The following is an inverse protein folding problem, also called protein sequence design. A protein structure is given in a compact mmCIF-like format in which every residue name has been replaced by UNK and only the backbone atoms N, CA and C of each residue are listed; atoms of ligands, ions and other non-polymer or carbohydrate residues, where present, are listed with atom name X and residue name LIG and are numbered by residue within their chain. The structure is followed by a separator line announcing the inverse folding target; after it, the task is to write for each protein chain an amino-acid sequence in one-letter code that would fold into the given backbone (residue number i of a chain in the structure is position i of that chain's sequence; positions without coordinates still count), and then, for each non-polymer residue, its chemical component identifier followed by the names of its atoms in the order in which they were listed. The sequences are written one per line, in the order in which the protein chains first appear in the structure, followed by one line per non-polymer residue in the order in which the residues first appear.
data_IF_656941194754
#
_entry.id   IF_656941194754
#
_cell.length_a   1.000
_cell.length_b   1.000
_cell.length_c   1.000
_cell.angle_alpha   90.00
_cell.angle_beta   90.00
_cell.angle_gamma   90.00
#
_symmetry.space_group_name_H-M   'P 1'
#
loop_
_entity.id
_entity.type
_entity.pdbx_description
1 polymer ?
#
# COMPACT_ATOMS: atom_id res chain seq x y z
N UNK A 1 -11.17 49.42 -26.93
CA UNK A 1 -12.47 48.97 -27.44
C UNK A 1 -11.90 46.98 -27.00
N UNK A 2 -12.51 47.01 -25.97
CA UNK A 2 -12.23 45.64 -24.79
C UNK A 2 -12.82 44.43 -25.85
N UNK A 3 -12.88 43.27 -25.80
CA UNK A 3 -13.64 42.16 -26.44
C UNK A 3 -13.35 41.13 -25.68
N UNK A 4 -14.39 41.50 -24.78
CA UNK A 4 -14.64 40.31 -23.46
C UNK A 4 -15.01 38.79 -24.61
N UNK A 5 -13.75 38.04 -24.29
CA UNK A 5 -14.02 36.64 -23.97
C UNK A 5 -14.91 36.47 -23.59
N UNK A 6 -16.26 35.52 -24.17
CA UNK A 6 -17.65 35.14 -23.17
C UNK A 6 -16.87 33.60 -21.89
N UNK A 7 -17.58 33.18 -21.47
CA UNK A 7 -17.35 32.17 -20.78
C UNK A 7 -17.18 30.67 -21.21
N UNK A 8 -15.57 30.67 -21.66
CA UNK A 8 -15.39 29.70 -22.15
C UNK A 8 -16.23 28.11 -21.64
N UNK A 9 -16.10 27.32 -22.63
CA UNK A 9 -17.43 26.16 -22.53
C UNK A 9 -16.08 25.09 -21.17
N UNK A 10 -14.70 25.42 -21.56
CA UNK A 10 -13.80 25.06 -20.83
C UNK A 10 -13.72 24.74 -19.49
N UNK A 11 -14.63 26.01 -19.06
CA UNK A 11 -14.74 25.60 -17.18
C UNK A 11 -15.93 24.85 -16.48
N UNK A 12 -17.20 24.40 -17.52
CA UNK A 12 -19.04 23.80 -17.16
C UNK A 12 -17.94 22.21 -16.80
N UNK A 13 -17.08 21.92 -17.73
CA UNK A 13 -16.69 20.19 -17.38
C UNK A 13 -16.39 20.06 -16.21
N UNK A 14 -15.42 21.21 -15.98
CA UNK A 14 -14.36 20.99 -14.76
C UNK A 14 -15.35 21.24 -13.63
N UNK A 15 -16.02 22.25 -13.48
CA UNK A 15 -17.47 22.70 -12.35
C UNK A 15 -17.86 21.63 -11.77
N UNK A 16 -18.33 20.66 -13.49
CA UNK A 16 -18.68 19.08 -13.29
C UNK A 16 -18.46 18.58 -12.36
N UNK A 17 -16.71 18.35 -12.39
CA UNK A 17 -16.08 17.11 -12.09
C UNK A 17 -15.73 17.44 -10.50
N UNK A 18 -15.75 18.50 -10.43
CA UNK A 18 -15.58 19.44 -8.90
C UNK A 18 -16.81 19.18 -8.06
N UNK A 19 -17.91 19.43 -8.69
CA UNK A 19 -19.22 18.81 -7.89
C UNK A 19 -19.32 17.63 -7.47
N UNK A 20 -19.15 16.38 -8.70
CA UNK A 20 -18.74 15.44 -8.31
C UNK A 20 -17.99 14.64 -7.70
N UNK A 21 -16.42 14.90 -7.21
CA UNK A 21 -15.82 14.66 -6.46
C UNK A 21 -16.42 15.59 -4.95
N UNK A 22 -16.59 16.69 -4.67
CA UNK A 22 -17.06 17.34 -3.84
C UNK A 22 -18.31 16.60 -3.36
N UNK A 23 -19.12 15.86 -4.41
CA UNK A 23 -20.12 15.25 -4.07
C UNK A 23 -19.85 13.57 -3.27
N UNK A 24 -19.04 12.95 -3.83
CA UNK A 24 -18.32 12.15 -3.28
C UNK A 24 -18.18 12.31 -1.86
N UNK A 25 -16.96 13.06 -2.14
CA UNK A 25 -16.66 13.37 -0.70
C UNK A 25 -17.38 14.09 0.22
N UNK A 26 -18.09 14.59 0.07
CA UNK A 26 -19.10 15.09 1.07
C UNK A 26 -20.41 14.20 1.19
N UNK A 27 -20.81 13.68 0.38
CA UNK A 27 -21.41 12.17 0.61
C UNK A 27 -20.45 11.11 1.74
N UNK A 28 -19.21 11.42 1.50
CA UNK A 28 -18.32 10.26 2.47
C UNK A 28 -18.82 11.29 4.27
N UNK A 29 -19.00 12.37 4.20
CA UNK A 29 -19.31 12.83 5.55
C UNK A 29 -20.43 12.66 5.99
N UNK A 30 -21.33 11.84 5.84
CA UNK A 30 -22.17 11.48 6.45
C UNK A 30 -23.27 10.44 6.65
N UNK A 31 -22.20 9.44 5.98
CA UNK A 31 -22.40 8.29 6.67
C UNK A 31 -21.86 7.79 7.75
N UNK A 32 -22.81 8.16 8.91
CA UNK A 32 -22.80 7.96 10.28
C UNK A 32 -22.20 6.37 10.70
N UNK A 33 -20.76 6.51 10.22
CA UNK A 33 -20.65 4.77 11.56
C UNK A 33 -21.69 4.75 13.09
N UNK A 34 -22.62 4.31 13.02
CA UNK A 34 -22.70 4.12 14.25
C UNK A 34 -21.64 3.27 15.37
N UNK A 35 -20.97 4.44 15.91
CA UNK A 35 -19.59 4.33 17.10
C UNK A 35 -20.88 3.49 17.80
N UNK A 36 -20.93 2.42 17.63
CA UNK A 36 -20.99 1.64 18.80
C UNK A 36 -19.65 1.72 19.49
N UNK A 37 -19.83 2.35 20.74
CA UNK A 37 -18.90 2.41 21.65
C UNK A 37 -19.14 0.77 21.65
N UNK A 38 -18.15 -0.14 22.15
CA UNK A 38 -17.76 -1.48 22.79
C UNK A 38 -18.28 -0.88 24.29
N UNK A 39 -19.42 -1.07 24.36
CA UNK A 39 -19.99 -1.18 25.88
C UNK A 39 -19.21 -2.12 26.62
N UNK A 40 -18.68 -2.17 28.13
CA UNK A 40 -18.08 -2.81 28.70
C UNK A 40 -18.22 -4.20 28.42
N UNK A 41 -17.58 -4.74 27.84
CA UNK A 41 -17.40 -6.13 27.33
C UNK A 41 -16.24 -6.79 27.80
N UNK A 42 -16.42 -8.08 28.42
CA UNK A 42 -15.36 -8.44 28.99
C UNK A 42 -14.13 -9.13 27.79
N UNK A 43 -13.35 -8.68 28.15
CA UNK A 43 -12.08 -9.31 26.86
C UNK A 43 -11.68 -10.99 26.83
N UNK A 44 -11.50 -11.06 25.77
CA UNK A 44 -10.85 -12.46 26.13
C UNK A 44 -9.58 -12.65 25.43
N UNK A 45 -8.81 -13.47 25.91
CA UNK A 45 -7.62 -14.37 24.99
C UNK A 45 -7.86 -15.82 25.19
N UNK A 46 -7.97 -16.09 23.88
CA UNK A 46 -8.47 -17.70 23.16
C UNK A 46 -7.09 -17.78 22.93
N UNK A 47 -6.62 -19.27 23.93
CA UNK A 47 -5.72 -20.09 23.32
C UNK A 47 -5.82 -21.24 22.59
N UNK A 48 -5.58 -21.81 21.64
CA UNK A 48 -5.56 -22.77 21.31
C UNK A 48 -4.70 -23.91 21.16
N UNK A 49 -4.61 -24.90 21.17
CA UNK A 49 -3.44 -25.89 20.97
C UNK A 49 -3.84 -26.82 20.06
N UNK A 50 -3.41 -27.23 18.88
CA UNK A 50 -3.44 -28.05 17.84
C UNK A 50 -2.03 -29.07 18.10
N UNK A 51 -2.33 -30.34 17.33
CA UNK A 51 -1.81 -31.11 17.06
C UNK A 51 -1.42 -31.17 15.87
N UNK A 52 -0.75 -31.13 15.06
CA UNK A 52 -0.01 -31.12 13.31
C UNK A 52 0.43 -32.65 13.08
N UNK A 53 -0.53 -33.34 12.21
CA UNK A 53 0.32 -34.66 11.61
C UNK A 53 0.00 -34.19 10.10
N UNK A 54 1.13 -34.47 9.42
CA UNK A 54 1.45 -34.82 8.22
C UNK A 54 0.53 -36.19 7.82
N UNK A 55 -0.29 -35.86 6.82
CA UNK A 55 -1.38 -37.09 6.42
C UNK A 55 -1.13 -36.49 4.67
N UNK A 56 -0.40 -37.63 3.89
CA UNK A 56 0.28 -37.27 2.67
C UNK A 56 0.30 -36.29 2.02
N UNK A 57 1.23 -34.99 2.40
CA UNK A 57 2.45 -33.86 3.00
C UNK A 57 0.66 -32.91 2.85
N UNK A 58 -0.91 -33.11 3.60
CA UNK A 58 -1.64 -32.26 3.89
C UNK A 58 -1.41 -32.52 5.46
N UNK A 59 -1.58 -30.78 6.11
CA UNK A 59 -1.39 -31.15 7.66
C UNK A 59 -2.76 -31.07 8.22
N UNK A 60 -2.84 -32.10 8.89
CA UNK A 60 -4.57 -32.44 9.24
C UNK A 60 -4.07 -32.15 10.86
N UNK A 61 -5.23 -31.01 11.52
CA UNK A 61 -5.31 -30.43 13.09
C UNK A 61 -6.02 -31.32 13.67
N UNK A 62 -5.82 -31.72 14.52
CA UNK A 62 -6.60 -32.32 15.50
C UNK A 62 -6.25 -31.62 17.19
N UNK A 63 -7.30 -30.97 17.87
CA UNK A 63 -7.26 -30.22 19.08
C UNK A 63 -6.62 -31.17 20.45
N UNK A 64 -5.64 -30.39 20.75
CA UNK A 64 -4.73 -30.81 22.13
C UNK A 64 -5.90 -30.28 23.10
N UNK A 65 -6.22 -31.56 24.20
CA UNK A 65 -6.42 -30.97 25.45
C UNK A 65 -5.41 -31.33 26.15
N UNK A 66 -5.35 -30.36 27.19
CA UNK A 66 -4.40 -30.16 28.73
C UNK A 66 -3.26 -29.39 28.81
N UNK A 67 -3.13 -28.60 28.12
CA UNK A 67 -1.69 -27.84 27.55
C UNK A 67 -2.35 -26.58 28.82
N UNK A 68 -1.11 -26.11 29.77
CA UNK A 68 -1.43 -25.09 30.73
C UNK A 68 -1.09 -23.55 29.60
N UNK A 69 -1.48 -22.70 29.92
CA UNK A 69 -1.45 -21.33 29.43
C UNK A 69 -1.35 -20.67 30.40
N UNK A 70 -0.48 -19.64 30.38
CA UNK A 70 -0.53 -18.24 31.55
C UNK A 70 -0.16 -17.05 30.43
N UNK A 71 -1.12 -15.85 30.87
CA UNK A 71 -1.58 -14.88 30.55
C UNK A 71 -1.00 -13.54 31.30
N UNK A 72 0.23 -13.19 30.64
CA UNK A 72 1.14 -11.82 31.99
C UNK A 72 0.57 -10.61 30.91
N UNK A 73 0.81 -9.76 31.99
CA UNK A 73 1.25 -8.42 31.11
C UNK A 73 2.52 -8.07 30.72
N UNK A 74 2.57 -7.04 29.88
CA UNK A 74 4.15 -7.11 29.56
C UNK A 74 5.26 -6.77 31.01
N UNK A 75 4.56 -6.06 32.30
CA UNK A 75 5.52 -6.05 32.78
C UNK A 75 5.97 -7.46 34.67
N UNK A 76 5.33 -8.65 33.40
CA UNK A 76 5.58 -9.86 34.23
C UNK A 76 4.27 -10.35 35.28
N UNK A 77 3.24 -9.09 35.59
CA UNK A 77 1.75 -9.85 36.57
C UNK A 77 1.38 -10.85 35.68
N UNK A 78 0.52 -11.98 36.56
CA UNK A 78 -0.15 -12.42 36.25
C UNK A 78 -1.16 -12.48 36.13
N UNK A 79 -2.00 -12.37 35.33
CA UNK A 79 -3.69 -12.14 34.91
C UNK A 79 -4.80 -12.87 34.80
N UNK A 80 -4.05 -14.36 34.24
CA UNK A 80 -5.43 -15.87 34.46
C UNK A 80 -4.00 -16.80 33.85
N UNK A 81 -4.55 -17.70 34.26
CA UNK A 81 -4.18 -19.09 33.82
C UNK A 81 -5.03 -20.28 33.37
N UNK A 82 -4.82 -21.06 32.72
CA UNK A 82 -6.27 -21.67 32.42
C UNK A 82 -5.82 -23.24 31.49
N UNK A 83 -6.65 -23.99 31.28
CA UNK A 83 -5.96 -25.63 30.52
C UNK A 83 -6.78 -26.05 29.31
N UNK A 84 -6.41 -25.84 28.03
CA UNK A 84 -7.12 -26.12 27.06
C UNK A 84 -8.15 -27.66 27.28
N UNK A 85 -9.28 -27.37 26.65
CA UNK A 85 -10.47 -28.58 27.10
C UNK A 85 -10.59 -29.13 25.68
N UNK A 86 -11.15 -29.98 25.77
CA UNK A 86 -10.97 -31.13 24.76
C UNK A 86 -11.65 -30.58 23.00
N UNK A 87 -11.87 -29.37 23.33
CA UNK A 87 -12.02 -28.78 22.08
C UNK A 87 -10.45 -28.26 21.27
N UNK A 88 -9.45 -28.63 22.17
CA UNK A 88 -8.42 -27.59 22.43
C UNK A 88 -8.06 -26.30 22.50
N UNK A 89 -9.32 -25.70 23.36
CA UNK A 89 -9.01 -24.14 23.02
C UNK A 89 -8.91 -24.03 25.02
N UNK A 90 -8.20 -22.75 25.25
CA UNK A 90 -8.30 -22.11 26.70
C UNK A 90 -9.22 -20.80 26.66
N UNK A 91 -9.74 -20.03 27.27
CA UNK A 91 -10.42 -19.17 26.94
C UNK A 91 -9.80 -18.46 28.41
N UNK A 92 -9.48 -17.09 28.50
CA UNK A 92 -8.90 -16.45 29.86
C UNK A 92 -9.30 -14.69 29.86
N UNK A 93 -9.74 -14.41 30.59
CA UNK A 93 -10.44 -13.11 30.72
C UNK A 93 -9.40 -12.15 30.94
N UNK A 94 -9.67 -11.12 30.18
CA UNK A 94 -8.58 -9.98 30.43
C UNK A 94 -9.19 -9.03 31.21
N UNK A 95 -8.73 -7.42 31.61
CA UNK A 95 -9.94 -6.82 32.78
C UNK A 95 -9.44 -5.72 31.21
N UNK A 96 -9.05 -5.20 30.31
CA UNK A 96 -8.24 -4.41 29.32
C UNK A 96 -7.72 -4.76 28.09
N UNK A 97 -8.00 -4.11 27.17
CA UNK A 97 -7.04 -4.10 25.56
C UNK A 97 -5.48 -3.13 25.98
N UNK A 98 -4.48 -4.87 26.31
CA UNK A 98 -3.54 -3.95 26.58
C UNK A 98 -2.76 -4.83 25.85
N UNK A 99 -1.07 -4.77 26.33
CA UNK A 99 0.45 -5.77 25.86
C UNK A 99 -0.01 -7.16 26.33
N UNK A 100 -0.25 -8.08 26.38
CA UNK A 100 -0.28 -9.43 27.10
C UNK A 100 1.15 -10.03 26.47
N UNK A 101 1.61 -11.24 27.27
CA UNK A 101 2.16 -12.18 27.14
C UNK A 101 1.40 -13.34 27.59
N UNK A 102 1.50 -14.57 26.03
CA UNK A 102 1.13 -15.71 26.43
C UNK A 102 1.62 -16.80 26.24
N UNK A 103 2.32 -17.06 27.39
CA UNK A 103 2.79 -18.32 27.64
C UNK A 103 2.42 -19.97 27.69
N UNK A 104 2.74 -20.65 26.78
CA UNK A 104 2.32 -22.48 26.85
C UNK A 104 3.33 -23.11 27.51
N UNK A 105 2.93 -23.33 28.58
CA UNK A 105 4.19 -24.74 29.80
C UNK A 105 4.23 -25.68 28.99
N UNK A 106 5.40 -26.22 28.28
CA UNK A 106 5.81 -27.10 27.53
C UNK A 106 5.94 -28.56 28.14
N UNK A 107 5.93 -28.48 29.60
CA UNK A 107 6.06 -29.47 29.87
C UNK A 107 4.24 -29.60 30.44
N UNK A 108 3.62 -29.00 30.45
CA UNK A 108 2.20 -29.70 30.48
C UNK A 108 1.60 -30.39 28.93
N UNK A 109 2.15 -30.54 28.00
CA UNK A 109 1.75 -30.97 26.46
C UNK A 109 1.79 -32.93 26.84
N UNK A 110 0.80 -32.90 27.10
CA UNK A 110 0.11 -34.88 27.01
C UNK A 110 0.98 -35.20 25.63
N UNK A 111 1.11 -36.82 25.82
CA UNK A 111 1.60 -37.68 24.93
C UNK A 111 3.41 -37.55 24.13
N UNK A 112 4.18 -36.62 25.22
CA UNK A 112 5.04 -36.25 24.43
C UNK A 112 5.63 -35.36 23.40
N UNK A 113 4.29 -34.82 22.97
CA UNK A 113 4.26 -33.10 21.83
C UNK A 113 5.42 -32.48 22.54
N UNK A 114 5.80 -32.30 21.41
CA UNK A 114 6.70 -30.41 21.21
C UNK A 114 5.80 -29.50 20.48
N UNK A 115 6.37 -28.56 21.17
CA UNK A 115 5.91 -27.04 20.40
C UNK A 115 6.46 -27.60 18.83
N UNK A 116 5.70 -27.01 17.91
CA UNK A 116 6.55 -26.92 16.44
C UNK A 116 7.82 -26.05 16.11
N UNK A 117 7.73 -24.92 16.87
CA UNK A 117 8.23 -23.56 17.05
C UNK A 117 8.53 -23.69 18.87
N UNK A 118 9.70 -23.82 19.24
CA UNK A 118 10.38 -23.22 20.88
C UNK A 118 10.55 -21.99 20.76
N UNK A 119 10.34 -21.16 20.00
CA UNK A 119 10.77 -19.70 20.06
C UNK A 119 8.99 -19.23 19.99
N UNK A 120 8.30 -19.91 20.30
CA UNK A 120 6.52 -19.73 19.99
C UNK A 120 5.78 -19.77 21.25
N UNK A 121 7.10 -20.52 22.02
CA UNK A 121 6.47 -20.70 23.50
C UNK A 121 5.62 -19.37 24.08
N UNK A 122 6.49 -18.28 23.40
CA UNK A 122 5.70 -17.14 24.37
C UNK A 122 4.90 -16.23 22.93
N UNK A 123 4.06 -16.03 23.17
CA UNK A 123 3.50 -14.68 22.08
C UNK A 123 3.19 -13.13 22.80
N UNK A 124 3.77 -12.84 22.06
CA UNK A 124 3.73 -11.48 22.16
C UNK A 124 2.07 -10.73 21.78
N UNK A 125 1.28 -10.54 22.27
CA UNK A 125 -0.28 -9.51 21.91
C UNK A 125 0.22 -8.30 22.37
N UNK A 126 0.14 -7.41 21.21
CA UNK A 126 -0.07 -6.21 21.37
C UNK A 126 -1.49 -5.39 20.91
N UNK A 127 -2.06 -4.40 21.69
CA UNK A 127 -3.09 -3.79 21.94
C UNK A 127 -3.70 -3.71 20.68
N UNK A 128 -2.88 -3.55 19.53
CA UNK A 128 -3.40 -2.78 18.55
C UNK A 128 -3.86 -4.11 17.20
N UNK A 129 -3.43 -5.56 17.97
CA UNK A 129 -3.57 -6.67 17.77
C UNK A 129 -4.64 -7.13 17.78
N UNK A 130 -5.95 -6.71 18.88
CA UNK A 130 -6.85 -6.83 19.17
C UNK A 130 -8.12 -6.20 18.11
N UNK A 131 -8.58 -7.39 17.51
CA UNK A 131 -9.42 -6.55 16.34
C UNK A 131 -10.53 -6.50 16.55
N UNK A 132 -11.42 -7.41 17.76
CA UNK A 132 -12.87 -7.81 18.41
C UNK A 132 -12.45 -7.98 19.83
N UNK A 133 -13.76 -8.30 20.54
CA UNK A 133 -13.27 -8.43 22.17
C UNK A 133 -12.51 -9.78 22.46
N UNK A 134 -11.94 -10.59 21.33
CA UNK A 134 -11.19 -12.09 21.80
C UNK A 134 -10.52 -11.54 20.84
N UNK A 135 -9.12 -11.91 21.58
CA UNK A 135 -8.33 -12.23 20.13
C UNK A 135 -7.76 -14.08 20.54
N UNK A 136 -7.61 -14.70 19.38
CA UNK A 136 -7.01 -15.73 19.30
C UNK A 136 -5.89 -16.09 19.67
N UNK A 137 -4.96 -16.99 19.55
CA UNK A 137 -3.95 -17.14 19.89
C UNK A 137 -3.64 -18.62 19.54
N UNK A 138 -2.70 -19.08 18.70
CA UNK A 138 -3.21 -20.44 18.27
C UNK A 138 -1.33 -20.74 18.40
N UNK A 139 -1.27 -21.99 19.17
CA UNK A 139 -0.09 -23.06 19.64
C UNK A 139 -0.04 -24.20 18.59
N UNK A 140 0.80 -24.75 17.90
CA UNK A 140 1.11 -25.60 16.80
C UNK A 140 2.25 -26.71 17.77
N UNK A 141 1.46 -27.79 17.87
CA UNK A 141 2.14 -29.10 18.48
C UNK A 141 2.65 -30.21 17.82
N UNK A 142 3.50 -31.46 17.87
CA UNK A 142 3.89 -32.53 16.90
C UNK A 142 4.87 -32.25 16.00
N UNK A 143 5.04 -33.01 15.01
CA UNK A 143 5.20 -33.20 13.96
C UNK A 143 5.36 -31.76 13.29
N UNK A 144 6.58 -31.30 13.21
CA UNK A 144 7.12 -30.29 11.93
C UNK A 144 6.59 -30.15 11.09
N UNK A 145 5.21 -30.38 10.63
CA UNK A 145 4.49 -29.61 9.39
C UNK A 145 4.84 -28.42 9.04
N UNK A 146 5.44 -27.74 9.65
CA UNK A 146 6.65 -27.02 8.73
C UNK A 146 7.04 -27.68 8.07
N UNK A 147 6.33 -27.54 6.42
CA UNK A 147 7.57 -27.23 5.30
C UNK A 147 8.04 -26.27 6.07
N UNK A 148 9.34 -26.34 6.84
CA UNK A 148 10.22 -25.37 7.02
C UNK A 148 11.23 -25.53 5.45
N UNK A 149 9.99 -24.29 5.36
CA UNK A 149 9.77 -23.69 3.66
C UNK A 149 11.31 -23.60 3.77
N UNK A 150 11.85 -24.84 2.29
CA UNK A 150 13.54 -24.68 2.10
C UNK A 150 14.47 -23.22 1.82
N UNK A 151 15.33 -23.15 2.55
CA UNK A 151 15.95 -21.51 2.54
C UNK A 151 15.50 -20.70 1.00
N UNK A 152 15.72 -22.05 -0.31
CA UNK A 152 14.86 -21.60 -1.38
C UNK A 152 13.73 -21.33 -1.61
N UNK A 153 12.48 -22.09 -0.76
CA UNK A 153 11.14 -21.61 -0.96
C UNK A 153 10.73 -20.47 -0.10
N UNK A 154 11.65 -20.32 0.76
CA UNK A 154 11.45 -18.67 1.54
C UNK A 154 12.16 -17.43 0.94
N UNK A 155 13.37 -17.82 0.05
CA UNK A 155 13.69 -16.85 -0.61
C UNK A 155 12.64 -16.69 -1.95
N UNK A 156 12.31 -17.69 -2.68
CA UNK A 156 11.55 -17.86 -3.68
C UNK A 156 10.17 -16.97 -3.61
N UNK A 157 9.65 -17.49 -2.41
CA UNK A 157 8.28 -16.74 -1.96
C UNK A 157 8.14 -15.06 -1.77
N UNK A 158 9.81 -14.97 -1.15
CA UNK A 158 10.27 -13.65 -0.76
C UNK A 158 10.29 -12.67 -2.69
N UNK A 159 10.93 -13.34 -3.33
CA UNK A 159 10.76 -12.73 -4.65
C UNK A 159 9.32 -12.76 -4.98
N UNK A 160 8.46 -13.48 -4.65
CA UNK A 160 7.23 -13.14 -5.48
C UNK A 160 6.66 -12.32 -5.27
N UNK A 161 6.45 -11.87 -4.05
CA UNK A 161 6.35 -10.79 -2.89
C UNK A 161 6.76 -9.56 -3.47
N UNK A 162 7.99 -9.97 -3.46
CA UNK A 162 8.95 -8.45 -3.98
C UNK A 162 8.71 -8.15 -5.76
N UNK A 163 7.96 -9.29 -6.58
CA UNK A 163 7.95 -8.91 -8.04
C UNK A 163 6.66 -8.30 -7.67
N UNK A 164 5.18 -8.38 -7.14
CA UNK A 164 3.84 -8.03 -6.63
C UNK A 164 4.15 -6.59 -6.10
N UNK A 165 5.12 -6.48 -5.02
CA UNK A 165 5.20 -5.05 -4.48
C UNK A 165 6.32 -3.85 -5.86
N UNK A 166 6.94 -4.59 -6.26
CA UNK A 166 7.63 -3.89 -7.35
C UNK A 166 6.82 -3.22 -8.47
N UNK A 167 5.82 -3.95 -8.90
CA UNK A 167 4.95 -3.61 -9.83
C UNK A 167 4.18 -2.75 -9.18
N UNK A 168 3.59 -2.87 -8.21
CA UNK A 168 2.73 -1.73 -7.70
C UNK A 168 3.79 -0.36 -7.30
N UNK A 169 4.61 -0.82 -6.83
CA UNK A 169 5.78 0.72 -6.69
C UNK A 169 6.04 1.09 -8.22
N UNK A 170 6.47 0.76 -8.80
CA UNK A 170 7.04 1.02 -10.07
C UNK A 170 5.39 1.73 -11.25
N UNK A 171 4.29 1.37 -11.01
CA UNK A 171 3.17 1.59 -11.52
C UNK A 171 2.61 3.42 -10.52
N UNK A 172 2.87 3.57 -9.50
CA UNK A 172 3.18 5.03 -8.41
C UNK A 172 3.97 5.42 -9.01
N UNK A 173 5.56 4.74 -9.24
CA UNK A 173 6.54 5.88 -9.49
C UNK A 173 6.52 6.68 -10.80
N UNK A 174 6.11 5.54 -11.80
CA UNK A 174 5.84 6.56 -13.63
C UNK A 174 5.02 7.30 -13.49
N UNK A 175 3.72 7.55 -12.50
CA UNK A 175 3.07 8.36 -12.26
C UNK A 175 3.55 10.27 -11.39
N UNK A 176 4.31 9.96 -10.43
CA UNK A 176 4.87 10.80 -9.87
C UNK A 176 6.27 10.92 -11.24
N UNK A 177 6.55 10.73 -11.77
CA UNK A 177 7.69 10.44 -12.08
C UNK A 177 7.54 11.51 -13.23
N UNK A 178 6.44 11.44 -14.13
CA UNK A 178 5.95 12.12 -15.35
C UNK A 178 5.16 13.47 -14.60
N UNK A 179 4.81 13.71 -13.47
CA UNK A 179 4.54 14.65 -13.25
C UNK A 179 5.94 15.37 -13.14
N UNK A 180 6.95 15.26 -12.02
CA UNK A 180 8.28 15.68 -11.81
C UNK A 180 8.80 15.98 -13.31
N UNK A 181 8.88 14.74 -14.07
CA UNK A 181 9.46 14.85 -15.31
C UNK A 181 8.60 16.35 -16.40
N UNK A 182 7.52 16.61 -16.34
CA UNK A 182 7.05 17.90 -16.96
C UNK A 182 6.89 18.55 -16.36
N UNK A 183 7.06 18.58 -14.90
CA UNK A 183 6.57 20.47 -14.42
C UNK A 183 7.66 20.63 -13.33
N UNK A 184 8.21 19.74 -13.29
CA UNK A 184 9.88 20.01 -12.59
C UNK A 184 9.47 19.59 -11.18
N UNK A 185 7.87 20.20 -10.56
CA UNK A 185 7.48 19.98 -9.57
C UNK A 185 7.83 18.64 -8.52
N UNK A 186 8.62 18.61 -7.28
CA UNK A 186 8.36 17.41 -6.30
C UNK A 186 7.29 17.30 -5.91
N UNK A 187 5.82 16.69 -5.77
CA UNK A 187 4.55 16.70 -5.39
C UNK A 187 4.78 15.17 -4.41
N UNK A 188 5.04 15.78 -2.96
CA UNK A 188 4.97 15.02 -2.04
C UNK A 188 3.71 14.12 -1.94
N UNK A 189 2.71 15.39 -2.05
CA UNK A 189 0.80 14.79 -1.87
C UNK A 189 0.74 13.71 -2.93
N UNK A 190 1.45 12.95 -3.92
CA UNK A 190 1.22 11.86 -4.66
C UNK A 190 1.31 10.89 -3.83
N UNK A 191 1.97 10.85 -2.90
CA UNK A 191 1.35 9.52 -2.01
C UNK A 191 0.22 9.86 -1.57
N UNK A 192 -0.88 10.71 -1.33
CA UNK A 192 -2.03 11.02 -1.07
C UNK A 192 -3.07 10.61 -2.06
N UNK A 193 -2.40 10.56 -3.11
CA UNK A 193 -3.38 9.87 -4.57
C UNK A 193 -3.75 8.85 -4.50
N UNK A 194 -2.19 7.78 -3.98
CA UNK A 194 -2.65 6.81 -3.72
C UNK A 194 -3.50 6.28 -2.61
N UNK A 195 -3.06 6.53 -1.65
CA UNK A 195 -4.30 6.89 -0.05
C UNK A 195 -5.73 6.80 -0.85
N UNK A 196 -5.93 7.79 -1.33
CA UNK A 196 -7.35 8.12 -2.21
C UNK A 196 -7.72 7.33 -3.17
N UNK A 197 -6.88 6.53 -3.79
CA UNK A 197 -7.47 5.58 -4.97
C UNK A 197 -7.95 4.34 -4.09
N UNK A 198 -6.57 4.17 -2.87
CA UNK A 198 -7.63 2.47 -1.88
C UNK A 198 -8.77 3.24 -0.95
N UNK A 199 -9.03 3.93 -0.86
CA UNK A 199 -9.88 4.26 -0.01
C UNK A 199 -11.17 5.11 -0.81
N UNK A 200 -11.11 5.21 -2.13
CA UNK A 200 -12.11 4.87 -2.97
C UNK A 200 -12.88 3.51 -3.50
N UNK A 201 -11.69 3.03 -3.69
CA UNK A 201 -11.84 1.34 -3.72
C UNK A 201 -12.94 0.94 -2.76
N UNK A 202 -12.23 0.86 -1.31
CA UNK A 202 -12.81 0.43 -0.32
C UNK A 202 -14.51 1.07 -0.14
N UNK A 203 -14.65 2.02 -0.42
CA UNK A 203 -15.91 2.87 -0.63
C UNK A 203 -17.14 2.24 -1.23
N UNK A 204 -16.63 2.04 -2.91
CA UNK A 204 -17.12 1.70 -3.63
C UNK A 204 -17.57 0.07 -3.42
N UNK A 205 -16.24 -0.86 -3.07
CA UNK A 205 -16.21 -2.44 -2.55
C UNK A 205 -17.84 -2.73 -1.65
N UNK A 206 -17.50 -2.06 -0.39
CA UNK A 206 -17.84 -2.16 0.85
C UNK A 206 -18.72 -1.55 1.09
N UNK A 207 -19.35 -0.25 0.81
CA UNK A 207 -20.40 0.44 1.25
C UNK A 207 -21.33 0.18 -0.09
N UNK A 208 -20.81 0.29 -1.09
CA UNK A 208 -21.63 0.29 -2.40
C UNK A 208 -22.09 -1.03 -3.04
N UNK A 209 -21.11 -1.96 -2.22
CA UNK A 209 -21.19 -3.45 -2.64
C UNK A 209 -21.13 -3.60 -4.09
N UNK A 210 -20.15 -2.64 -4.67
CA UNK A 210 -19.40 -2.66 -6.17
C UNK A 210 -18.77 -3.62 -6.52
N UNK A 211 -18.55 -5.05 -7.03
CA UNK A 211 -17.17 -5.87 -7.62
C UNK A 211 -16.36 -5.06 -7.74
N UNK A 212 -14.89 -5.20 -7.35
CA UNK A 212 -14.16 -4.62 -7.54
C UNK A 212 -13.54 -3.92 -9.32
N UNK A 213 -14.06 -5.20 -9.59
CA UNK A 213 -13.43 -4.99 -11.49
C UNK A 213 -14.42 -3.94 -12.23
N UNK A 214 -15.38 -3.80 -11.71
CA UNK A 214 -16.06 -2.63 -12.28
C UNK A 214 -15.72 -0.85 -10.88
N UNK A 215 -15.82 -1.19 -10.23
CA UNK A 215 -15.48 -0.05 -9.26
C UNK A 215 -13.37 0.28 -9.25
N UNK A 216 -12.87 -0.53 -9.82
CA UNK A 216 -11.61 -0.32 -10.23
C UNK A 216 -11.17 0.85 -11.23
N UNK A 217 -12.05 0.62 -12.61
CA UNK A 217 -11.46 1.60 -13.84
C UNK A 217 -12.73 3.00 -13.05
N UNK A 218 -13.79 2.71 -12.42
CA UNK A 218 -14.09 4.26 -12.09
C UNK A 218 -13.42 4.96 -10.88
N UNK A 219 -12.58 4.35 -9.96
CA UNK A 219 -11.65 4.79 -9.27
C UNK A 219 -10.68 5.22 -9.75
N UNK A 220 -9.72 4.43 -10.83
CA UNK A 220 -8.94 4.96 -11.68
C UNK A 220 -9.37 6.31 -12.38
N UNK A 221 -10.03 6.43 -12.73
CA UNK A 221 -10.88 7.51 -13.16
C UNK A 221 -10.99 8.48 -12.25
N UNK A 222 -11.58 8.62 -11.57
CA UNK A 222 -11.91 9.47 -10.09
C UNK A 222 -9.83 9.47 -9.70
N UNK A 223 -9.10 8.86 -9.71
CA UNK A 223 -7.80 9.58 -8.96
C UNK A 223 -7.58 10.24 -9.96
N UNK A 224 -7.62 9.90 -11.77
CA UNK A 224 -6.87 10.90 -12.44
C UNK A 224 -7.37 12.32 -12.48
N UNK A 225 -8.98 11.94 -12.30
CA UNK A 225 -9.76 13.70 -12.15
C UNK A 225 -9.10 14.28 -11.06
N UNK A 226 -8.24 13.55 -9.67
CA UNK A 226 -7.70 14.20 -8.54
C UNK A 226 -7.02 14.71 -8.48
N UNK A 227 -6.00 14.01 -9.79
CA UNK A 227 -4.53 14.46 -9.71
C UNK A 227 -4.82 15.47 -11.08
N UNK A 228 -5.80 15.83 -11.77
CA UNK A 228 -6.29 17.09 -12.71
C UNK A 228 -6.46 18.35 -11.48
N UNK A 229 -7.44 17.84 -10.29
CA UNK A 229 -7.80 19.06 -9.77
C UNK A 229 -7.03 19.36 -8.65
N UNK A 230 -5.67 18.76 -8.43
CA UNK A 230 -4.60 19.05 -7.46
C UNK A 230 -3.79 19.96 -8.38
N UNK A 231 -3.77 19.70 -9.39
CA UNK A 231 -2.58 20.80 -10.43
C UNK A 231 -3.66 21.77 -11.01
N UNK A 232 -5.02 21.53 -11.09
CA UNK A 232 -5.63 23.02 -11.33
C UNK A 232 -5.60 23.80 -10.31
N UNK A 233 -6.00 23.16 -9.25
CA UNK A 233 -6.25 24.27 -7.95
C UNK A 233 -4.94 24.34 -7.21
N UNK A 234 -4.25 23.92 -7.16
CA UNK A 234 -2.67 24.44 -6.85
C UNK A 234 -1.64 24.42 -7.79
N UNK A 235 -1.58 23.52 -8.22
CA UNK A 235 0.18 23.67 -8.46
C UNK A 235 -0.16 24.62 -10.11
N UNK A 236 -0.50 24.54 -11.11
CA UNK A 236 -0.55 25.08 -12.15
C UNK A 236 -1.15 26.52 -11.65
N UNK A 237 -2.07 26.86 -10.74
CA UNK A 237 -1.71 28.41 -10.10
C UNK A 237 -0.46 29.14 -9.95
N UNK A 238 0.65 28.46 -8.68
CA UNK A 238 1.23 28.12 -8.00
C UNK A 238 2.81 28.65 -9.51
N UNK A 239 2.91 27.71 -10.43
CA UNK A 239 3.61 27.88 -11.04
C UNK A 239 3.37 29.31 -12.04
N UNK A 240 1.83 29.59 -12.69
CA UNK A 240 1.14 31.02 -12.90
C UNK A 240 1.78 31.82 -12.52
N UNK A 241 1.68 31.97 -10.94
CA UNK A 241 2.80 33.47 -9.94
C UNK A 241 3.89 33.09 -10.28
N UNK A 242 4.86 32.43 -10.78
CA UNK A 242 6.01 32.33 -10.36
C UNK A 242 6.44 32.23 -9.18
N UNK A 243 6.19 30.94 -8.95
CA UNK A 243 6.68 30.28 -7.49
C UNK A 243 7.30 29.34 -7.32
N UNK A 244 8.84 29.16 -7.38
CA UNK A 244 9.92 28.31 -8.00
C UNK A 244 9.47 27.02 -6.76
N UNK A 245 10.37 25.99 -7.81
CA UNK A 245 10.12 24.77 -7.29
C UNK A 245 10.14 24.13 -5.88
N UNK A 246 11.09 24.94 -4.75
CA UNK A 246 11.02 24.56 -3.84
C UNK A 246 10.34 24.94 -2.71
N UNK A 247 9.44 26.27 -3.39
CA UNK A 247 8.46 26.24 -2.66
C UNK A 247 7.22 25.69 -2.65
N UNK A 248 7.42 25.19 -4.09
CA UNK A 248 6.33 24.42 -4.29
C UNK A 248 6.23 22.47 -3.68
N UNK A 249 7.16 22.44 -3.15
CA UNK A 249 7.79 21.26 -2.47
C UNK A 249 7.26 21.71 -1.10
N UNK A 250 7.44 22.66 -0.50
CA UNK A 250 6.63 22.78 0.74
C UNK A 250 5.31 22.60 0.37
N UNK A 251 4.79 23.71 -0.53
CA UNK A 251 2.86 23.50 -0.47
C UNK A 251 2.35 22.10 -0.81
N UNK A 252 3.93 21.10 -1.18
CA UNK A 252 3.29 19.44 -1.57
C UNK A 252 3.16 19.09 0.01
N UNK A 253 3.95 19.32 0.61
CA UNK A 253 4.16 18.88 2.36
C UNK A 253 2.86 19.09 2.89
N UNK A 254 2.62 20.39 2.89
CA UNK A 254 1.31 20.54 3.35
C UNK A 254 0.10 20.53 3.33
N UNK A 255 0.02 19.71 2.11
CA UNK A 255 -0.94 19.20 1.01
C UNK A 255 -1.23 17.97 1.51
N UNK A 256 -0.16 17.28 1.60
CA UNK A 256 0.16 15.92 1.86
C UNK A 256 -0.40 15.91 3.31
N UNK A 257 0.05 16.35 4.18
CA UNK A 257 -0.72 16.69 5.82
C UNK A 257 -1.81 16.75 6.04
N UNK A 258 -1.96 17.78 5.09
CA UNK A 258 -3.71 18.18 4.86
C UNK A 258 -4.49 17.16 5.05
N UNK A 259 -4.14 16.11 3.44
CA UNK A 259 -5.12 14.82 2.87
C UNK A 259 -4.84 13.67 3.87
N UNK A 260 -3.64 13.16 4.61
CA UNK A 260 -3.25 11.94 4.76
C UNK A 260 -4.83 12.43 6.74
N UNK A 261 -4.77 13.52 7.36
CA UNK A 261 -5.88 14.49 8.41
C UNK A 261 -7.34 14.30 8.06
N UNK A 262 -7.43 14.74 6.37
CA UNK A 262 -8.73 14.92 5.86
C UNK A 262 -9.32 13.33 5.06
N UNK A 263 -8.64 12.47 4.85
CA UNK A 263 -8.95 10.62 5.37
C UNK A 263 -8.70 10.26 6.53
N UNK A 264 -8.25 10.58 7.49
CA UNK A 264 -8.56 10.30 8.92
C UNK A 264 -9.72 10.86 9.27
N UNK A 265 -10.02 11.54 9.23
CA UNK A 265 -11.25 12.46 10.01
C UNK A 265 -12.58 11.64 8.84
N UNK A 266 -12.54 11.57 7.48
CA UNK A 266 -13.68 11.13 6.95
C UNK A 266 -13.61 9.33 7.25
N UNK A 267 -12.49 8.64 7.32
CA UNK A 267 -12.48 7.02 7.29
C UNK A 267 -12.20 6.57 8.97
N UNK A 268 -11.29 7.45 9.63
CA UNK A 268 -11.02 6.74 10.67
C UNK A 268 -9.84 6.44 10.41
N UNK A 269 -9.75 5.89 11.83
CA UNK A 269 -8.12 5.47 11.87
C UNK A 269 -7.69 3.83 11.92
N UNK A 270 -8.56 3.37 11.76
CA UNK A 270 -8.69 1.27 11.43
C UNK A 270 -8.50 1.14 10.36
N UNK A 271 -7.87 0.07 9.69
CA UNK A 271 -7.09 -0.54 8.72
C UNK A 271 -8.82 -1.43 8.10
N UNK A 272 -9.27 -0.89 7.27
CA UNK A 272 -10.30 -1.79 6.33
C UNK A 272 -9.61 -2.64 5.07
N UNK A 273 -10.77 -3.91 5.49
CA UNK A 273 -10.36 -4.56 4.34
C UNK A 273 -11.70 -4.44 3.20
N UNK A 274 -11.19 -5.03 1.65
CA UNK A 274 -11.70 -5.04 0.75
C UNK A 274 -12.50 -6.76 0.82
N UNK A 275 -13.53 -6.13 0.54
CA UNK A 275 -14.53 -7.76 0.76
C UNK A 275 -14.41 -8.59 -0.45
N UNK A 276 -14.23 -8.33 -2.27
CA UNK A 276 -13.65 -8.67 -3.33
C UNK A 276 -12.31 -9.32 -2.89
N UNK A 277 -12.45 -10.53 -3.31
CA UNK A 277 -11.32 -11.58 -2.93
C UNK A 277 -11.05 -11.89 -1.40
N UNK A 278 -11.34 -11.51 -0.39
CA UNK A 278 -10.86 -12.16 0.94
C UNK A 278 -11.25 -12.89 1.26
N UNK A 279 -11.75 -14.31 0.57
CA UNK A 279 -11.99 -15.67 0.74
C UNK A 279 -11.69 -16.34 -0.07
N UNK A 280 -10.05 -16.53 -0.39
CA UNK A 280 -9.24 -17.17 -1.66
C UNK A 280 -8.23 -18.32 -0.95
N UNK A 281 -8.55 -19.64 -1.62
CA UNK A 281 -7.59 -20.67 -1.25
C UNK A 281 -6.72 -20.32 -1.97
N UNK A 282 -5.10 -20.04 -1.09
CA UNK A 282 -3.98 -20.63 -1.88
C UNK A 282 -3.80 -21.35 -2.59
N UNK A 283 -3.10 -20.89 -3.83
CA UNK A 283 -2.82 -21.57 -4.71
C UNK A 283 -1.42 -22.32 -4.51
N UNK A 284 -1.37 -23.13 -4.13
CA UNK A 284 -0.03 -24.01 -4.00
C UNK A 284 0.91 -24.41 -5.53
N UNK A 285 2.06 -23.31 -6.01
CA UNK A 285 2.47 -23.72 -7.19
C UNK A 285 3.77 -24.54 -7.13
N UNK A 286 3.86 -25.82 -6.09
CA UNK A 286 5.34 -25.75 -5.82
C UNK A 286 5.35 -25.23 -4.51
N UNK A 287 6.89 -24.62 -4.43
CA UNK A 287 7.52 -23.71 -3.34
C UNK A 287 6.90 -22.35 -2.96
N UNK A 288 5.61 -22.28 -4.26
CA UNK A 288 5.03 -20.87 -3.83
C UNK A 288 3.77 -20.58 -4.00
N UNK A 289 3.32 -20.35 -2.70
CA UNK A 289 2.28 -19.98 -2.40
C UNK A 289 1.46 -18.82 -2.95
N UNK A 290 0.78 -18.86 -4.21
CA UNK A 290 -0.17 -17.27 -4.31
C UNK A 290 -1.62 -17.30 -4.50
N UNK A 291 -2.07 -16.39 -3.95
CA UNK A 291 -3.73 -16.00 -4.38
C UNK A 291 -4.04 -15.80 -5.76
N UNK A 292 -5.22 -16.65 -6.06
CA UNK A 292 -5.79 -15.97 -7.51
C UNK A 292 -5.77 -14.53 -7.35
N UNK A 293 -5.65 -13.95 -6.21
CA UNK A 293 -6.08 -12.23 -6.48
C UNK A 293 -4.53 -11.55 -6.59
N UNK A 294 -3.26 -12.21 -5.66
CA UNK A 294 -2.02 -12.14 -6.19
C UNK A 294 -1.64 -11.92 -7.45
N UNK A 295 -2.22 -13.34 -8.24
CA UNK A 295 -2.04 -13.42 -9.41
C UNK A 295 -2.67 -12.58 -10.36
N UNK A 296 -3.79 -12.63 -10.15
CA UNK A 296 -4.41 -11.30 -10.98
C UNK A 296 -3.98 -9.72 -11.07
N UNK A 297 -4.15 -9.27 -9.83
CA UNK A 297 -2.70 -8.02 -9.70
C UNK A 297 -1.86 -7.90 -10.68
N UNK A 298 -0.82 -9.00 -10.06
CA UNK A 298 0.17 -9.37 -10.92
C UNK A 298 0.33 -9.15 -12.64
N UNK A 299 -0.36 -9.87 -12.75
CA UNK A 299 -0.90 -10.05 -14.63
C UNK A 299 -1.23 -8.46 -15.14
N UNK A 300 -2.70 -7.74 -13.97
CA UNK A 300 -3.50 -6.91 -14.41
C UNK A 300 -2.27 -5.81 -14.51
N UNK A 301 -1.26 -5.66 -13.23
CA UNK A 301 0.33 -4.67 -13.02
C UNK A 301 0.82 -4.71 -14.34
N UNK A 302 1.44 -5.76 -14.59
CA UNK A 302 2.31 -6.17 -15.90
C UNK A 302 1.83 -5.27 -17.18
N UNK A 303 0.32 -5.90 -17.54
CA UNK A 303 0.03 -5.33 -18.37
C UNK A 303 -0.25 -3.87 -18.77
N UNK A 304 -0.63 -3.13 -17.71
CA UNK A 304 -0.61 -2.01 -17.18
C UNK A 304 0.90 -0.96 -17.64
N UNK A 305 1.59 -1.49 -16.64
CA UNK A 305 2.75 -0.99 -16.93
C UNK A 305 3.47 -1.03 -18.36
N UNK A 306 3.18 -1.80 -19.13
CA UNK A 306 3.55 -2.51 -20.39
C UNK A 306 3.02 -1.90 -21.18
N UNK A 307 1.56 -1.28 -21.12
CA UNK A 307 0.56 -0.02 -22.04
C UNK A 307 1.04 1.22 -21.55
N UNK A 308 1.37 1.40 -20.24
CA UNK A 308 1.93 3.04 -20.47
C UNK A 308 3.44 2.95 -20.90
N UNK A 309 4.23 2.00 -20.77
CA UNK A 309 5.72 2.24 -21.50
C UNK A 309 5.47 2.05 -22.90
N UNK A 310 4.74 1.43 -23.46
CA UNK A 310 4.31 1.07 -24.71
C UNK A 310 3.70 2.87 -25.80
N UNK A 311 2.80 3.08 -24.92
CA UNK A 311 1.88 4.72 -25.24
C UNK A 311 3.28 5.38 -25.03
N UNK A 312 3.97 5.81 -24.41
CA UNK A 312 5.05 6.96 -24.05
C UNK A 312 5.96 6.43 -25.39
N UNK A 313 6.51 5.27 -25.62
CA UNK A 313 7.94 5.02 -26.66
C UNK A 313 7.08 5.57 -28.01
N UNK A 314 5.62 5.05 -28.32
CA UNK A 314 5.30 4.68 -29.77
C UNK A 314 4.68 5.89 -29.70
N UNK A 315 3.36 6.46 -28.69
CA UNK A 315 2.37 7.56 -29.20
C UNK A 315 3.04 8.97 -29.66
N UNK A 316 2.26 9.58 -30.70
CA UNK A 316 2.60 11.18 -30.59
C UNK A 316 2.22 11.70 -29.11
N UNK A 317 1.23 11.40 -27.72
CA UNK A 317 1.43 12.11 -26.76
C UNK A 317 2.85 11.62 -26.02
N UNK A 318 3.69 10.49 -26.21
CA UNK A 318 4.47 10.23 -25.76
C UNK A 318 5.84 10.93 -25.98
N UNK A 319 5.54 11.21 -27.85
CA UNK A 319 6.48 12.15 -27.68
C UNK A 319 6.77 13.63 -27.63
N UNK A 320 5.28 14.42 -27.30
CA UNK A 320 4.84 15.77 -26.78
C UNK A 320 5.24 15.66 -25.36
N UNK A 321 4.91 14.28 -23.97
CA UNK A 321 5.35 14.68 -23.24
C UNK A 321 7.02 14.60 -22.70
N UNK A 322 7.96 13.99 -23.37
CA UNK A 322 9.78 13.91 -24.03
C UNK A 322 9.76 14.97 -24.37
N UNK A 323 9.27 15.92 -25.36
CA UNK A 323 9.79 17.27 -25.28
C UNK A 323 9.12 18.53 -24.75
N UNK A 324 8.22 17.88 -23.61
CA UNK A 324 7.87 19.32 -22.68
C UNK A 324 8.86 19.41 -21.59
N UNK A 325 9.28 17.41 -20.86
CA UNK A 325 10.14 17.12 -20.00
C UNK A 325 11.71 17.83 -20.32
N UNK A 326 11.84 17.34 -21.58
CA UNK A 326 13.33 18.17 -22.22
C UNK A 326 13.38 19.77 -21.92
N UNK A 327 12.02 20.11 -22.70
CA UNK A 327 12.23 21.71 -22.64
C UNK A 327 10.87 22.57 -22.31
N UNK A 328 9.73 22.78 -21.92
CA UNK A 328 8.75 23.07 -21.72
C UNK A 328 8.57 24.61 -23.02
N UNK A 329 9.69 25.27 -23.12
CA UNK A 329 9.43 26.53 -24.25
C UNK A 329 9.80 26.56 -25.44
N UNK A 330 11.15 25.55 -25.43
CA UNK A 330 11.26 25.13 -26.92
C UNK A 330 9.75 24.42 -27.53
N UNK A 331 9.76 23.32 -26.34
CA UNK A 331 8.11 22.69 -27.15
C UNK A 331 6.93 23.59 -27.72
N UNK A 332 6.79 24.47 -26.82
CA UNK A 332 5.64 25.61 -26.94
C UNK A 332 6.11 26.33 -28.29
N UNK A 333 7.49 26.76 -28.45
CA UNK A 333 7.45 27.54 -29.73
C UNK A 333 7.48 26.01 -30.88
N UNK A 334 7.68 24.84 -30.79
CA UNK A 334 7.37 23.86 -31.78
C UNK A 334 6.01 24.03 -32.10
N UNK A 335 4.59 24.27 -31.90
CA UNK A 335 3.61 24.56 -31.33
C UNK A 335 2.74 23.03 -30.89
N UNK A 336 3.90 22.55 -29.43
CA UNK A 336 3.37 21.73 -28.56
C UNK A 336 1.90 22.27 -27.72
N UNK A 337 0.70 22.16 -27.60
CA UNK A 337 0.48 22.77 -26.09
C UNK A 337 0.78 22.11 -25.24
N UNK A 338 1.56 22.58 -24.62
CA UNK A 338 2.47 22.36 -23.32
C UNK A 338 1.79 22.17 -22.22
N UNK A 339 0.30 23.21 -21.91
CA UNK A 339 -0.49 23.28 -20.77
C UNK A 339 -1.62 22.17 -20.98
N UNK A 340 -2.09 21.36 -22.62
CA UNK A 340 -2.68 20.28 -22.56
C UNK A 340 -1.92 18.98 -21.78
N UNK A 341 -0.21 19.16 -22.50
CA UNK A 341 0.07 17.97 -21.97
C UNK A 341 0.57 17.38 -20.55
N UNK A 342 0.89 18.86 -19.83
CA UNK A 342 0.20 18.98 -18.48
C UNK A 342 -0.52 18.37 -17.77
N UNK A 343 -1.63 18.57 -18.09
CA UNK A 343 -3.52 18.19 -17.85
C UNK A 343 -3.37 16.63 -17.83
N UNK A 344 -2.88 16.14 -19.00
CA UNK A 344 -2.69 14.66 -19.29
C UNK A 344 -1.58 14.01 -18.20
N UNK A 345 -0.92 14.59 -18.07
CA UNK A 345 0.28 14.47 -17.05
C UNK A 345 -0.32 14.12 -15.90
N UNK A 346 -0.92 15.09 -15.89
CA UNK A 346 -1.27 14.66 -14.00
C UNK A 346 -2.54 14.26 -13.90
N UNK A 347 -3.44 13.75 -14.61
CA UNK A 347 -4.51 12.98 -14.73
C UNK A 347 -3.74 11.65 -14.76
N UNK A 348 -3.00 11.14 -15.47
CA UNK A 348 -2.31 9.66 -16.02
C UNK A 348 -1.43 9.72 -14.23
N UNK A 349 -0.97 10.44 -14.34
CA UNK A 349 -0.37 10.18 -12.74
C UNK A 349 -1.22 10.24 -11.47
N UNK A 350 -2.81 10.22 -11.60
CA UNK A 350 -3.81 10.28 -10.29
C UNK A 350 -3.76 8.84 -10.74
N UNK A 351 -4.33 8.61 -12.19
CA UNK A 351 -4.59 7.49 -12.59
C UNK A 351 -3.89 6.26 -12.04
N UNK A 352 -2.44 6.48 -12.21
CA UNK A 352 -1.32 5.38 -11.91
C UNK A 352 -1.57 5.47 -10.50
N UNK A 353 -1.54 6.41 -9.85
CA UNK A 353 -1.32 6.53 -7.93
C UNK A 353 -2.46 5.38 -7.81
N UNK A 354 -3.64 6.00 -7.83
CA UNK A 354 -4.76 5.37 -7.62
C UNK A 354 -5.25 3.62 -8.20
N UNK A 355 -4.71 3.31 -9.08
CA UNK A 355 -4.74 2.02 -9.55
C UNK A 355 -3.02 1.48 -8.67
N UNK A 356 -2.51 1.78 -8.33
CA UNK A 356 -1.29 1.09 -6.94
C UNK A 356 -1.98 1.59 -5.92
N UNK A 357 -2.82 2.49 -5.60
CA UNK A 357 -3.51 2.40 -4.20
C UNK A 357 -4.60 0.95 -4.52
N UNK A 358 -5.80 1.10 -5.13
CA UNK A 358 -6.64 -0.46 -5.31
C UNK A 358 -5.44 -1.56 -5.24
N UNK A 359 -4.10 -2.00 -6.04
CA UNK A 359 -3.44 -3.17 -5.73
C UNK A 359 -2.98 -3.47 -4.25
N UNK A 360 -2.61 -1.82 -3.56
CA UNK A 360 -1.68 -2.03 -2.60
C UNK A 360 -2.98 -2.50 -1.48
N UNK A 361 -4.12 -1.87 -1.73
CA UNK A 361 -5.31 -2.25 -0.85
C UNK A 361 -6.24 -3.22 -1.08
N UNK A 362 -6.05 -4.49 -2.05
CA UNK A 362 -5.51 -5.39 -2.13
C UNK A 362 -4.76 -6.15 -1.36
N UNK A 363 -3.20 -5.87 -1.75
CA UNK A 363 -2.31 -6.46 -0.98
C UNK A 363 -2.35 -7.03 0.46
N UNK A 364 -2.86 -5.70 0.84
CA UNK A 364 -2.73 -5.34 2.21
C UNK A 364 -4.16 -4.57 2.94
N UNK A 365 -4.42 -4.52 4.06
CA UNK A 365 -5.73 -3.85 4.35
C UNK A 365 -5.30 -1.99 3.89
N UNK A 366 -6.79 -1.33 3.47
CA UNK A 366 -6.65 0.09 3.67
C UNK A 366 -6.52 0.51 4.58
N UNK A 367 -5.17 1.75 4.76
CA UNK A 367 -5.37 3.26 5.52
C UNK A 367 -5.39 3.57 5.30
N UNK A 368 -5.58 5.00 5.95
CA UNK A 368 -5.13 6.27 5.98
C UNK A 368 -3.75 6.98 5.78
N UNK A 369 -2.92 6.27 6.24
CA UNK A 369 -1.83 6.55 5.66
C UNK A 369 -0.74 5.79 4.96
N UNK A 370 -1.48 4.53 4.15
CA UNK A 370 -0.70 3.50 3.35
C UNK A 370 0.36 5.00 2.27
N UNK A 371 -0.69 5.15 1.54
CA UNK A 371 0.14 6.72 0.37
C UNK A 371 1.25 6.91 0.89
N UNK A 372 1.64 7.41 2.49
CA UNK A 372 2.84 8.24 2.78
C UNK A 372 4.06 6.81 3.54
N UNK A 373 3.91 5.90 3.55
CA UNK A 373 4.49 4.82 3.26
C UNK A 373 5.06 4.62 2.21
N UNK A 374 4.41 4.48 1.09
CA UNK A 374 4.90 4.41 -0.23
C UNK A 374 5.34 5.57 -0.93
N UNK A 375 5.26 6.77 -0.45
CA UNK A 375 6.09 7.89 -1.15
C UNK A 375 6.99 7.97 -0.94
N UNK A 376 7.84 7.31 -0.13
CA UNK A 376 9.86 7.16 0.28
C UNK A 376 10.06 5.98 -0.86
N UNK A 377 9.00 4.75 -1.18
CA UNK A 377 9.80 3.91 -1.74
C UNK A 377 9.46 4.21 -3.02
N UNK A 378 8.68 5.39 -3.31
CA UNK A 378 8.21 5.79 -5.11
C UNK A 378 9.86 6.87 -5.29
N UNK A 379 9.77 7.39 -4.12
CA UNK A 379 11.01 8.60 -4.45
C UNK A 379 12.66 7.55 -4.07
N UNK A 380 13.00 6.78 -3.94
CA UNK A 380 13.88 5.74 -3.68
C UNK A 380 13.87 5.01 -4.97
N UNK A 381 12.77 5.14 -5.78
CA UNK A 381 12.56 4.20 -7.09
C UNK A 381 12.97 5.05 -8.12
N UNK A 382 12.05 6.05 -8.17
CA UNK A 382 12.46 7.23 -8.96
C UNK A 382 14.29 7.89 -8.99
N UNK A 383 14.68 8.24 -7.76
CA UNK A 383 15.99 8.17 -7.67
C UNK A 383 16.86 7.58 -8.28
N UNK A 384 16.87 6.20 -7.90
CA UNK A 384 17.53 4.88 -8.37
C UNK A 384 17.15 4.86 -10.38
N UNK A 385 16.64 5.02 -10.62
CA UNK A 385 16.41 4.86 -11.64
C UNK A 385 16.11 6.36 -12.83
N UNK A 386 16.54 7.49 -12.31
CA UNK A 386 16.65 8.39 -12.65
C UNK A 386 15.53 9.85 -12.48
N UNK A 387 15.65 10.79 -11.90
CA UNK A 387 14.29 11.85 -11.78
C UNK A 387 14.36 12.13 -13.20
N UNK A 388 12.63 12.47 -13.17
CA UNK A 388 12.32 12.77 -14.59
C UNK A 388 11.81 11.70 -15.56
N UNK A 389 12.83 10.77 -15.37
CA UNK A 389 12.89 9.81 -16.11
C UNK A 389 11.69 8.67 -16.39
N UNK A 390 10.02 8.48 -16.70
CA UNK A 390 9.15 7.33 -16.69
C UNK A 390 9.48 5.85 -16.62
N UNK A 391 10.80 5.76 -17.73
CA UNK A 391 11.39 4.82 -17.75
C UNK A 391 12.75 4.00 -16.74
N UNK A 392 12.92 5.26 -16.01
CA UNK A 392 13.90 4.99 -15.24
C UNK A 392 13.05 4.59 -13.82
N UNK A 393 11.75 5.28 -13.90
CA UNK A 393 11.31 5.05 -12.50
C UNK A 393 9.94 3.81 -12.62
N UNK A 394 10.18 3.34 -13.97
CA UNK A 394 9.63 1.91 -14.13
C UNK A 394 10.65 1.12 -13.41
N UNK A 395 11.51 0.91 -14.09
CA UNK A 395 12.72 -0.46 -13.66
C UNK A 395 13.07 -0.21 -12.18
N UNK A 396 13.26 1.47 -11.37
CA UNK A 396 13.88 1.45 -10.65
C UNK A 396 12.95 1.19 -9.29
N UNK A 397 11.24 1.50 -9.69
CA UNK A 397 10.16 1.28 -8.48
C UNK A 397 10.12 -0.21 -8.35
N UNK A 398 10.28 -0.82 -9.55
CA UNK A 398 10.45 -2.33 -9.52
C UNK A 398 11.05 -3.08 -8.90
N UNK A 399 12.58 -2.39 -9.23
CA UNK A 399 13.58 -2.81 -8.07
C UNK A 399 13.83 -2.65 -6.70
N UNK A 400 13.19 -1.64 -6.49
CA UNK A 400 12.89 -1.23 -5.26
C UNK A 400 12.02 -2.04 -4.39
N UNK A 401 11.22 -2.59 -4.94
CA UNK A 401 9.85 -3.50 -4.27
C UNK A 401 10.67 -4.74 -3.86
N UNK A 402 11.33 -5.25 -5.30
CA UNK A 402 11.74 -6.82 -5.17
C UNK A 402 12.75 -6.71 -4.07
N UNK A 403 13.97 -5.79 -3.95
CA UNK A 403 14.81 -5.40 -3.16
C UNK A 403 14.24 -5.49 -1.47
N UNK A 404 13.03 -4.37 -1.45
CA UNK A 404 12.57 -4.48 -0.10
C UNK A 404 12.01 -5.93 0.52
N UNK A 405 11.46 -6.71 -0.15
CA UNK A 405 10.63 -7.53 -0.21
C UNK A 405 12.37 -8.91 0.36
N UNK A 406 12.73 -9.21 -0.54
CA UNK A 406 14.19 -9.77 0.02
C UNK A 406 15.05 -9.56 0.88
N UNK A 407 14.80 -7.98 1.43
CA UNK A 407 15.67 -7.49 2.83
C UNK A 407 15.10 -7.92 4.01
N UNK A 408 14.28 -8.33 3.78
CA UNK A 408 12.78 -9.01 5.27
C UNK A 408 13.33 -10.38 4.99
N UNK A 409 14.07 -10.85 4.37
CA UNK A 409 14.82 -12.35 5.19
C UNK A 409 16.00 -11.50 6.23
N UNK A 410 16.65 -10.43 6.25
CA UNK A 410 17.77 -10.19 7.25
C UNK A 410 17.66 -8.94 8.01
N UNK A 411 16.04 -8.29 7.38
CA UNK A 411 15.73 -6.85 8.02
C UNK A 411 14.20 -7.12 9.01
N UNK A 412 14.36 -6.93 10.48
CA UNK A 412 12.55 -7.16 10.89
C UNK A 412 11.75 -6.73 10.15
N UNK A 413 11.00 -6.90 10.28
CA UNK A 413 9.64 -6.38 9.65
C UNK A 413 8.94 -4.57 9.93
N UNK A 414 9.43 -4.42 11.29
CA UNK A 414 9.23 -3.02 11.29
C UNK A 414 10.29 -2.04 10.77
N UNK A 415 11.63 -2.38 10.11
CA UNK A 415 12.22 -1.56 9.58
C UNK A 415 12.08 -1.97 7.82
N UNK A 416 10.75 -1.91 7.35
CA UNK A 416 10.77 -2.86 6.17
C UNK A 416 11.07 -1.78 4.71
N UNK A 417 10.80 -0.16 4.96
CA UNK A 417 10.91 1.05 4.46
C UNK A 417 12.38 1.48 4.74
N UNK A 418 13.18 1.01 5.40
CA UNK A 418 14.97 1.51 5.94
C UNK A 418 15.92 1.32 4.63
N UNK A 419 15.63 -0.14 3.82
CA UNK A 419 16.18 -0.47 2.68
C UNK A 419 16.26 0.51 1.63
N UNK A 420 15.05 0.58 1.40
CA UNK A 420 14.77 1.36 0.68
C UNK A 420 15.36 2.73 0.39
N UNK A 421 15.54 3.43 1.54
CA UNK A 421 15.96 4.82 1.95
C UNK A 421 17.71 4.40 2.48
N UNK A 422 17.92 3.83 2.51
CA UNK A 422 19.70 3.17 2.02
C UNK A 422 20.08 3.15 0.87
N UNK A 423 19.45 2.43 0.25
CA UNK A 423 19.53 2.35 -1.41
C UNK A 423 19.09 4.11 -1.85
N UNK A 424 18.10 4.87 -1.08
CA UNK A 424 18.02 6.27 -1.74
C UNK A 424 19.25 6.80 -1.45
N UNK A 425 19.76 6.79 -0.32
CA UNK A 425 21.03 7.41 -0.06
C UNK A 425 22.90 7.22 -0.80
N UNK A 426 22.42 5.81 -0.80
CA UNK A 426 23.41 5.33 -1.87
C UNK A 426 23.90 5.75 -3.37
N UNK A 427 22.73 5.59 -3.91
CA UNK A 427 22.44 6.34 -4.83
C UNK A 427 22.68 7.84 -4.92
N UNK A 428 22.69 8.43 -4.54
CA UNK A 428 22.29 10.29 -4.58
C UNK A 428 23.76 10.34 -3.75
N UNK A 429 24.95 9.45 -3.17
CA UNK A 429 26.21 9.34 -2.76
C UNK A 429 27.03 8.93 -4.61
N UNK A 430 26.78 7.96 -4.87
CA UNK A 430 27.60 7.17 -5.82
C UNK A 430 27.05 7.59 -7.35
N UNK A 431 25.86 8.10 -7.59
CA UNK A 431 25.64 8.42 -8.96
C UNK A 431 24.02 9.05 -8.77
N UNK A 432 24.23 10.35 -8.79
CA UNK A 432 22.93 11.32 -7.95
C UNK A 432 21.95 11.45 -8.96
N UNK A 433 22.21 11.20 -10.62
CA UNK A 433 21.30 11.32 -11.55
C UNK A 433 21.13 10.21 -11.83
N UNK A 434 20.94 8.47 -11.20
CA UNK A 434 20.36 7.52 -11.44
C UNK A 434 21.12 7.05 -12.58
N UNK A 435 20.39 5.29 -12.66
CA UNK A 435 21.15 4.73 -13.65
C UNK A 435 20.82 5.03 -15.02
N UNK A 436 19.36 5.90 -15.25
CA UNK A 436 18.95 6.08 -16.35
C UNK A 436 19.06 7.54 -16.77
N UNK A 437 19.53 8.41 -15.71
CA UNK A 437 19.40 10.19 -15.89
C UNK A 437 20.49 10.78 -17.76
N UNK A 438 20.01 11.47 -17.31
CA UNK A 438 20.93 12.50 -18.46
C UNK A 438 21.88 12.91 -17.66
N UNK A 439 23.49 12.83 -18.07
CA UNK A 439 24.29 13.43 -18.00
C UNK A 439 23.79 15.11 -18.36
N UNK A 440 23.37 16.03 -17.70
CA UNK A 440 23.90 17.17 -17.94
C UNK A 440 25.05 18.13 -17.13
N UNK A 441 25.77 18.64 -17.92
CA UNK A 441 26.99 18.84 -17.80
C UNK A 441 26.88 20.33 -16.37
N UNK A 442 27.27 19.64 -15.51
CA UNK A 442 27.11 20.79 -14.53
C UNK A 442 28.62 21.50 -15.12
N UNK A 443 28.12 22.83 -15.20
CA UNK A 443 28.31 23.93 -15.87
C UNK A 443 29.37 24.76 -15.02
#
# INVERSE_FOLDING_TARGET
MLKQTGPGVGHIWLKVLLAVICSTVAGLGFASSSVSAADDGEFFIIASVQNQVLVNDVPERTPVAGASIKVTTSDGTLIGEGITGADGLCKVAVPTRDNYLIDIDTTSLPNGLTLIDAAKAQVKVDQVLFTTNTKRVTFFTGDSGVSGSTEIERYLQRLTDGIRLGIIIAMCSVGLSLVIGTTGVTNFAHGEMVTFGALLAFFFNVHLNIPILISGPLVILLGGCFGLLINWGIFARLTKRGIGSNSQLVVSLGLSLMLINLFLFLFGGRTKQLTSFSKQVNLEIGPIGITPRDLTTAILGIIILLSVAFSLQRSRLGKAIRAVSDNVQLASATGIDTQKVIRIVWFAGGALAATGGIFRGLDEQVSFSMGSDLVFLMFAGITLGGLGSAYGALVGGFFIGIFVEMSALFIPSELKVAPALFILILVLIVRPQGIFGRSQRVG
#
